data_IF_353741779083
#
_entry.id   IF_353741779083
#
_cell.length_a   1.000
_cell.length_b   1.000
_cell.length_c   1.000
_cell.angle_alpha   90.00
_cell.angle_beta   90.00
_cell.angle_gamma   90.00
#
_symmetry.space_group_name_H-M   'P 1'
#
loop_
_entity.id
_entity.type
_entity.pdbx_description
1 polymer ?
#
# COMPACT_ATOMS: atom_id res chain seq x y z
N UNK A 1 -10.39 -9.61 -27.85
CA UNK A 1 -10.73 -8.03 -27.43
C UNK A 1 -11.41 -6.61 -28.74
N UNK A 2 -11.95 -6.17 -28.44
CA UNK A 2 -13.18 -5.36 -29.05
C UNK A 2 -12.24 -3.88 -28.49
N UNK A 3 -12.04 -2.85 -29.20
CA UNK A 3 -11.69 -1.92 -28.41
C UNK A 3 -12.03 -0.40 -29.42
N UNK A 4 -12.98 0.32 -28.70
CA UNK A 4 -13.36 1.79 -28.96
C UNK A 4 -12.79 2.40 -28.44
N UNK A 5 -12.64 3.63 -29.60
CA UNK A 5 -11.45 5.09 -29.21
C UNK A 5 -13.00 6.29 -29.43
N UNK A 6 -12.70 6.85 -28.10
CA UNK A 6 -13.58 8.00 -27.68
C UNK A 6 -12.56 9.16 -28.49
N UNK A 7 -13.14 9.87 -29.18
CA UNK A 7 -12.44 11.22 -29.69
C UNK A 7 -13.36 12.44 -29.42
N UNK A 8 -12.97 13.45 -28.92
CA UNK A 8 -12.81 14.72 -28.54
C UNK A 8 -13.58 15.44 -30.22
N UNK A 9 -14.25 16.63 -30.15
CA UNK A 9 -14.55 17.57 -31.10
C UNK A 9 -13.63 17.64 -32.04
N UNK A 10 -12.51 18.00 -31.44
CA UNK A 10 -10.94 18.17 -32.25
C UNK A 10 -10.38 16.96 -32.77
N UNK A 11 -11.09 15.77 -32.88
CA UNK A 11 -10.74 14.43 -33.61
C UNK A 11 -9.64 14.06 -32.80
N UNK A 12 -9.21 14.43 -31.29
CA UNK A 12 -8.60 13.80 -30.53
C UNK A 12 -8.84 12.45 -29.86
N UNK A 13 -8.30 11.23 -30.04
CA UNK A 13 -8.54 10.66 -29.10
C UNK A 13 -8.48 10.91 -27.78
N UNK A 14 -9.14 10.69 -27.05
CA UNK A 14 -9.35 10.99 -25.03
C UNK A 14 -9.82 9.82 -24.15
N UNK A 15 -10.10 8.80 -24.71
CA UNK A 15 -10.41 7.34 -23.89
C UNK A 15 -10.29 6.41 -24.87
N UNK A 16 -10.14 5.34 -24.41
CA UNK A 16 -10.24 3.89 -24.50
C UNK A 16 -11.47 2.96 -23.87
N UNK A 17 -12.27 2.48 -24.68
CA UNK A 17 -13.61 1.87 -23.98
C UNK A 17 -12.76 0.22 -24.44
N UNK A 18 -13.12 -0.66 -23.80
CA UNK A 18 -12.71 -2.12 -23.71
C UNK A 18 -13.30 -3.06 -22.46
N UNK A 19 -13.96 -3.82 -23.05
CA UNK A 19 -15.01 -4.82 -21.75
C UNK A 19 -14.25 -5.03 -20.51
N UNK A 20 -15.37 -4.91 -19.31
CA UNK A 20 -14.27 -5.08 -17.98
C UNK A 20 -13.43 -6.66 -18.04
N UNK A 21 -13.72 -7.53 -18.33
CA UNK A 21 -13.21 -8.72 -18.34
C UNK A 21 -11.61 -8.90 -18.95
N UNK A 22 -11.74 -8.22 -20.25
CA UNK A 22 -10.40 -7.72 -20.86
C UNK A 22 -9.59 -6.78 -20.07
N UNK A 23 -10.40 -5.72 -19.52
CA UNK A 23 -9.36 -5.42 -18.63
C UNK A 23 -8.60 -5.62 -17.55
N UNK A 24 -9.09 -6.58 -16.55
CA UNK A 24 -9.32 -7.46 -15.58
C UNK A 24 -7.75 -8.46 -16.03
N UNK A 25 -8.19 -9.11 -17.26
CA UNK A 25 -6.69 -10.21 -18.10
C UNK A 25 -5.59 -8.79 -18.19
N UNK A 26 -5.73 -8.07 -18.46
CA UNK A 26 -4.33 -6.91 -18.88
C UNK A 26 -4.15 -6.80 -17.05
N UNK A 27 -4.70 -6.46 -16.64
CA UNK A 27 -4.40 -5.80 -14.78
C UNK A 27 -3.23 -6.99 -14.50
N UNK A 28 -4.44 -8.40 -14.48
CA UNK A 28 -3.47 -9.77 -14.28
C UNK A 28 -2.13 -10.05 -14.78
N UNK A 29 -1.84 -9.57 -16.41
CA UNK A 29 -0.82 -10.01 -17.00
C UNK A 29 0.35 -8.78 -16.79
N UNK A 30 -0.02 -7.87 -16.30
CA UNK A 30 0.98 -6.79 -16.33
C UNK A 30 0.97 -6.45 -14.69
N UNK A 31 0.66 -7.81 -13.81
CA UNK A 31 0.72 -7.48 -12.27
C UNK A 31 0.30 -5.73 -11.81
N UNK A 32 -0.67 -5.44 -12.47
CA UNK A 32 -1.23 -3.88 -11.88
C UNK A 32 -1.79 -3.86 -10.70
N UNK A 33 -2.27 -5.43 -10.34
CA UNK A 33 -3.28 -5.40 -9.17
C UNK A 33 -1.84 -5.33 -8.12
N UNK A 34 -1.74 -4.46 -7.78
CA UNK A 34 -1.43 -3.98 -6.23
C UNK A 34 -0.51 -4.30 -5.78
N UNK A 35 1.10 -4.16 -6.00
CA UNK A 35 2.07 -4.14 -5.44
C UNK A 35 1.70 -4.18 -3.44
N UNK A 36 1.47 -5.14 -2.99
CA UNK A 36 0.87 -5.55 -1.89
C UNK A 36 2.00 -4.47 -0.79
N UNK A 37 1.45 -3.36 -0.61
CA UNK A 37 1.82 -2.09 0.63
C UNK A 37 3.34 -2.64 1.29
N UNK A 38 2.50 -4.19 2.07
CA UNK A 38 3.83 -4.84 2.95
C UNK A 38 5.09 -4.65 1.64
N UNK A 39 5.15 -5.64 0.98
CA UNK A 39 6.19 -5.68 -0.14
C UNK A 39 7.07 -4.55 -0.47
N UNK A 40 6.78 -3.15 -0.20
CA UNK A 40 7.41 -1.95 -1.08
C UNK A 40 8.21 -1.44 0.47
N UNK A 41 7.72 -2.58 1.68
CA UNK A 41 8.60 -1.57 3.36
C UNK A 41 9.76 -1.56 3.07
N UNK A 42 11.02 -0.98 3.30
CA UNK A 42 12.14 -1.74 3.70
C UNK A 42 12.45 -2.36 4.91
N UNK A 43 13.33 -3.65 4.84
CA UNK A 43 13.31 -4.26 5.70
C UNK A 43 13.47 -3.71 7.27
N UNK A 44 14.10 -3.24 7.59
CA UNK A 44 14.17 -2.80 8.41
C UNK A 44 12.68 -2.17 9.54
N UNK A 45 11.94 -1.78 8.25
CA UNK A 45 10.69 -1.49 8.78
C UNK A 45 9.86 -2.47 8.72
N UNK A 46 9.51 -3.44 8.52
CA UNK A 46 8.80 -4.40 8.67
C UNK A 46 9.55 -5.57 9.46
N UNK A 47 10.92 -5.67 9.64
CA UNK A 47 11.48 -5.83 11.48
C UNK A 47 10.76 -4.89 12.20
N UNK A 48 10.52 -3.79 12.52
CA UNK A 48 10.27 -2.97 13.19
C UNK A 48 8.76 -3.41 13.64
N UNK A 49 7.88 -3.29 12.86
CA UNK A 49 6.72 -3.93 12.83
C UNK A 49 6.39 -5.25 13.11
N UNK A 50 7.33 -6.42 13.23
CA UNK A 50 7.00 -7.75 13.57
C UNK A 50 7.51 -7.80 15.35
N UNK A 51 8.87 -7.16 15.28
CA UNK A 51 9.33 -6.86 16.70
C UNK A 51 8.06 -6.29 17.85
N UNK A 52 7.41 -5.04 17.35
CA UNK A 52 6.79 -4.35 17.88
C UNK A 52 5.05 -5.45 18.43
N UNK A 53 5.02 -5.97 17.16
CA UNK A 53 3.41 -6.68 17.43
C UNK A 53 3.97 -8.28 18.41
N UNK A 54 5.88 -8.67 18.40
CA UNK A 54 5.48 -9.81 19.05
C UNK A 54 6.06 -9.22 20.95
N UNK A 55 6.56 -7.77 20.76
CA UNK A 55 6.40 -7.11 22.28
C UNK A 55 4.94 -7.26 22.69
N UNK A 56 4.28 -6.64 21.72
CA UNK A 56 2.64 -6.20 22.53
C UNK A 56 1.88 -7.86 22.77
N UNK A 57 2.40 -8.73 22.12
CA UNK A 57 1.77 -10.03 22.53
C UNK A 57 2.49 -10.56 23.76
N UNK A 58 3.50 -10.88 23.96
CA UNK A 58 4.36 -11.14 25.22
C UNK A 58 4.12 -10.50 26.32
N UNK A 59 3.15 -9.35 26.27
CA UNK A 59 3.48 -7.68 27.40
C UNK A 59 4.34 -7.46 27.64
N UNK A 60 5.12 -6.82 26.74
CA UNK A 60 6.49 -6.40 26.56
C UNK A 60 5.72 -4.55 26.66
N UNK A 61 4.87 -3.98 27.00
CA UNK A 61 4.10 -2.87 26.31
C UNK A 61 4.59 -2.16 28.20
N UNK A 62 5.14 -0.76 27.97
CA UNK A 62 5.33 0.13 28.70
C UNK A 62 4.19 1.06 29.26
N UNK A 63 3.85 1.54 30.44
CA UNK A 63 2.48 3.04 30.47
C UNK A 63 3.29 4.14 29.66
N UNK A 64 2.20 4.68 29.60
CA UNK A 64 2.33 6.47 29.29
C UNK A 64 3.59 7.06 30.16
N UNK A 65 2.84 6.62 31.71
CA UNK A 65 3.96 7.17 32.52
C UNK A 65 4.73 6.66 32.88
N UNK A 66 5.46 5.66 32.56
CA UNK A 66 6.58 4.94 32.77
C UNK A 66 7.56 5.49 31.91
N UNK A 67 7.22 5.68 30.89
CA UNK A 67 7.45 6.29 29.29
C UNK A 67 8.29 7.60 29.47
N UNK A 68 7.41 8.70 29.91
CA UNK A 68 7.67 9.83 30.28
C UNK A 68 8.25 10.37 31.18
N UNK A 69 8.15 9.54 32.82
CA UNK A 69 9.02 9.87 33.93
C UNK A 69 11.02 9.24 33.20
N UNK A 70 10.93 8.16 32.36
CA UNK A 70 12.12 8.00 31.70
C UNK A 70 12.79 8.93 30.67
N UNK A 71 12.29 9.60 30.16
CA UNK A 71 12.52 10.95 29.90
C UNK A 71 12.68 12.52 30.47
N UNK A 72 12.01 12.43 31.39
CA UNK A 72 11.71 13.71 32.22
C UNK A 72 12.90 14.57 32.27
N UNK A 73 14.24 14.19 32.44
CA UNK A 73 15.57 14.66 32.47
C UNK A 73 15.78 15.46 31.18
N UNK A 74 14.96 15.14 29.70
CA UNK A 74 15.43 15.88 28.66
C UNK A 74 14.18 17.04 28.59
N UNK A 75 13.36 16.98 29.05
CA UNK A 75 11.90 18.27 29.27
C UNK A 75 12.56 19.58 30.42
#
# INVERSE_FOLDING_TARGET
MNVQFLSNEKGKKTAVVIPIKDWEEIQEKLKLKDVDFWETLPEHVRDGINRGQKQSLAGETKSHDEVMQKYEKYL
#
